data_IF_585283150916
#
_entry.id   IF_585283150916
#
_cell.length_a   1.000
_cell.length_b   1.000
_cell.length_c   1.000
_cell.angle_alpha   90.00
_cell.angle_beta   90.00
_cell.angle_gamma   90.00
#
_symmetry.space_group_name_H-M   'P 1'
#
loop_
_entity.id
_entity.type
_entity.pdbx_description
1 polymer ?
#
# COMPACT_ATOMS: atom_id res chain seq x y z
N UNK A 1 -11.13 17.07 -4.48
CA UNK A 1 -10.74 15.54 -5.14
C UNK A 1 -10.71 14.97 -4.07
N UNK A 2 -10.96 13.39 -4.44
CA UNK A 2 -10.86 12.42 -3.48
C UNK A 2 -9.98 11.87 -3.00
N UNK A 3 -10.28 11.54 -1.78
CA UNK A 3 -9.90 11.21 -0.51
C UNK A 3 -9.08 9.63 -0.80
N UNK A 4 -9.93 8.95 -1.39
CA UNK A 4 -9.19 7.54 -1.68
C UNK A 4 -7.66 7.83 -2.63
N UNK A 5 -8.32 8.43 -3.82
CA UNK A 5 -6.63 8.83 -4.49
C UNK A 5 -5.67 9.54 -4.01
N UNK A 6 -5.76 10.54 -2.86
CA UNK A 6 -5.01 11.19 -2.34
C UNK A 6 -3.94 10.13 -1.26
N UNK A 7 -4.65 9.07 -0.63
CA UNK A 7 -4.10 7.69 0.06
C UNK A 7 -3.39 6.90 -0.60
N UNK A 8 -3.78 6.59 -1.77
CA UNK A 8 -3.05 5.68 -3.08
C UNK A 8 -1.09 6.45 -2.89
N UNK A 9 -1.71 7.68 -3.55
CA UNK A 9 -0.54 8.26 -3.48
C UNK A 9 0.24 8.74 -2.53
N UNK A 10 -0.30 8.77 -1.25
CA UNK A 10 0.57 8.91 0.41
C UNK A 10 1.16 7.41 0.43
N UNK A 11 0.43 6.08 0.27
CA UNK A 11 0.53 5.03 0.69
C UNK A 11 2.16 4.46 -0.28
N UNK A 12 2.22 5.52 -1.46
CA UNK A 12 3.23 4.89 -2.25
C UNK A 12 4.29 5.49 -2.50
N UNK A 13 4.01 7.22 -2.12
CA UNK A 13 5.19 7.65 -1.73
C UNK A 13 6.16 7.44 -0.79
N UNK A 14 6.18 6.50 -0.03
CA UNK A 14 7.09 6.37 1.41
C UNK A 14 7.50 5.19 1.16
N UNK A 15 9.21 5.30 1.17
CA UNK A 15 10.10 4.11 0.62
C UNK A 15 10.02 2.74 1.46
N UNK A 16 9.50 3.28 2.86
CA UNK A 16 9.80 1.72 3.90
C UNK A 16 8.17 1.36 3.46
N UNK A 17 7.08 2.66 2.77
CA UNK A 17 5.87 1.18 2.61
C UNK A 17 6.03 0.80 1.13
N UNK A 18 6.84 0.88 0.34
CA UNK A 18 7.07 0.15 -1.05
C UNK A 18 7.73 -0.88 -0.27
N UNK A 19 8.62 -1.02 0.60
CA UNK A 19 9.39 -2.03 1.04
C UNK A 19 8.91 -3.38 1.68
N UNK A 20 7.62 -2.53 2.90
CA UNK A 20 6.73 -3.68 3.23
C UNK A 20 5.86 -4.24 1.96
N UNK A 21 5.44 -3.61 1.03
CA UNK A 21 4.70 -3.98 0.41
C UNK A 21 5.07 -5.41 -0.14
N UNK A 22 6.25 -4.22 -1.00
CA UNK A 22 6.75 -5.32 -1.72
C UNK A 22 7.53 -6.76 -1.06
N UNK A 23 8.02 -7.08 0.04
CA UNK A 23 7.63 -8.28 1.03
C UNK A 23 6.47 -8.89 1.53
N UNK A 24 5.59 -8.24 1.63
CA UNK A 24 4.33 -9.30 1.72
C UNK A 24 4.17 -9.99 0.42
N UNK A 25 3.76 -9.39 -0.52
CA UNK A 25 3.73 -9.33 -2.14
C UNK A 25 4.83 -10.52 -2.25
N UNK A 26 5.94 -10.67 -2.06
CA UNK A 26 6.64 -11.61 -2.34
C UNK A 26 6.58 -12.64 -1.40
N UNK A 27 6.09 -12.88 0.15
CA UNK A 27 6.04 -13.98 0.57
C UNK A 27 4.39 -14.22 0.76
N UNK A 28 3.61 -13.79 0.18
CA UNK A 28 2.44 -14.02 0.17
C UNK A 28 1.56 -13.55 1.62
N UNK A 29 1.89 -14.10 2.30
CA UNK A 29 1.55 -13.74 3.99
C UNK A 29 2.84 -13.73 5.05
N UNK A 30 2.72 -12.30 5.77
CA UNK A 30 3.43 -12.27 6.89
C UNK A 30 2.73 -11.70 7.93
N UNK A 31 3.06 -11.75 9.00
CA UNK A 31 2.50 -11.54 10.35
C UNK A 31 2.84 -10.10 11.02
N UNK A 32 2.24 -9.55 11.90
CA UNK A 32 2.95 -7.74 12.12
C UNK A 32 4.42 -8.34 12.86
N UNK A 33 4.81 -9.48 14.04
CA UNK A 33 5.69 -9.19 14.15
C UNK A 33 6.86 -9.88 13.17
N UNK A 34 6.41 -10.47 12.05
CA UNK A 34 7.59 -10.77 11.23
C UNK A 34 8.14 -9.71 10.37
N UNK A 35 6.86 -8.74 10.26
CA UNK A 35 7.20 -7.36 9.34
C UNK A 35 8.13 -6.60 10.45
N UNK A 36 8.22 -6.11 11.58
CA UNK A 36 8.61 -5.72 12.57
C UNK A 36 9.83 -5.85 13.03
N UNK A 37 10.04 -7.31 12.47
CA UNK A 37 11.63 -8.28 12.53
C UNK A 37 12.51 -7.61 11.75
N UNK A 38 11.85 -7.20 10.48
CA UNK A 38 12.57 -7.14 8.92
C UNK A 38 13.07 -5.79 9.37
N UNK A 39 12.65 -4.82 9.82
CA UNK A 39 12.40 -3.70 9.62
C UNK A 39 12.70 -3.13 10.94
N UNK A 40 13.86 -2.20 11.16
CA UNK A 40 14.42 -1.37 12.39
C UNK A 40 13.28 -0.12 12.69
N UNK A 41 12.16 -0.30 13.14
CA UNK A 41 11.42 0.74 13.49
C UNK A 41 10.61 0.45 14.75
N UNK A 42 10.13 0.85 15.58
CA UNK A 42 8.87 1.09 16.60
C UNK A 42 7.94 0.13 16.35
N UNK A 43 7.44 -0.48 16.80
CA UNK A 43 6.09 -0.95 16.55
C UNK A 43 5.19 -0.20 16.45
N UNK A 44 5.08 1.36 16.72
CA UNK A 44 4.03 2.15 16.35
C UNK A 44 4.39 2.77 14.73
N UNK A 45 5.85 3.05 14.58
CA UNK A 45 5.93 3.26 13.15
C UNK A 45 5.29 2.30 11.88
N UNK A 46 5.72 0.56 12.62
CA UNK A 46 5.10 -0.17 11.88
C UNK A 46 3.46 0.03 11.49
N UNK A 47 3.09 0.21 12.52
CA UNK A 47 1.78 0.15 12.51
C UNK A 47 0.82 0.91 11.91
N UNK A 48 1.74 2.45 12.01
CA UNK A 48 0.99 3.60 10.99
C UNK A 48 1.33 2.83 9.49
N UNK A 49 2.55 2.92 9.15
CA UNK A 49 2.68 2.33 7.65
C UNK A 49 1.69 1.32 6.82
N UNK A 50 1.45 0.51 8.08
CA UNK A 50 0.48 -1.04 7.82
C UNK A 50 -0.70 -0.22 7.57
N UNK A 51 -1.48 0.14 8.87
CA UNK A 51 -2.62 1.18 8.32
C UNK A 51 -2.86 2.38 7.22
N UNK A 52 -1.72 2.87 6.69
CA UNK A 52 -2.07 3.69 5.42
C UNK A 52 -2.28 2.93 4.44
N UNK A 53 -1.27 1.49 4.09
CA UNK A 53 -1.26 0.83 3.15
C UNK A 53 -2.69 0.27 3.10
N UNK A 54 -3.18 0.08 4.08
CA UNK A 54 -4.34 -0.69 4.32
C UNK A 54 -5.62 0.22 4.22
N UNK A 55 -5.39 1.10 4.17
CA UNK A 55 -6.43 1.87 3.63
C UNK A 55 -6.75 2.17 2.68
N UNK A 56 -5.28 2.26 1.94
CA UNK A 56 -5.30 2.51 0.59
C UNK A 56 -5.26 1.62 -0.26
N UNK A 57 -6.22 0.24 0.50
CA UNK A 57 -6.77 -0.81 -0.62
C UNK A 57 -5.67 -1.78 -1.28
N UNK A 58 -4.58 -1.42 -0.55
CA UNK A 58 -2.84 -2.26 -1.25
C UNK A 58 -2.79 -3.81 -0.34
N UNK A 59 -3.80 -3.26 0.77
CA UNK A 59 -3.17 -4.73 2.00
C UNK A 59 -4.16 -4.89 2.77
N UNK A 60 -4.40 -6.19 2.87
CA UNK A 60 -5.66 -6.41 3.68
C UNK A 60 -5.31 -7.04 5.03
N UNK A 61 -5.88 -7.25 6.45
CA UNK A 61 -5.26 -7.81 7.39
C UNK A 61 -5.98 -8.70 7.75
N UNK A 62 -6.33 -9.72 8.39
CA UNK A 62 -6.83 -11.17 8.71
C UNK A 62 -5.99 -11.84 10.59
N UNK A 63 -7.33 -11.97 11.49
CA UNK A 63 -6.65 -11.68 12.65
C UNK A 63 -6.59 -13.55 12.76
N UNK A 64 -5.77 -14.09 12.96
CA UNK A 64 -5.60 -15.34 13.20
C UNK A 64 -4.97 -15.73 15.05
N UNK A 65 -5.63 -16.51 15.14
CA UNK A 65 -5.75 -16.35 17.24
C UNK A 65 -5.16 -14.97 17.70
N UNK A 66 -4.18 -15.08 17.87
CA UNK A 66 -3.70 -13.59 18.55
C UNK A 66 -2.81 -12.94 17.72
N UNK A 67 -2.55 -13.26 16.48
CA UNK A 67 -1.48 -12.52 15.35
C UNK A 67 -2.39 -11.89 14.37
N UNK A 68 -2.16 -10.79 13.77
CA UNK A 68 -2.45 -10.18 12.72
C UNK A 68 -1.84 -10.46 11.53
N UNK A 69 -2.36 -11.49 10.28
CA UNK A 69 -1.77 -11.54 9.25
C UNK A 69 -1.69 -10.49 7.88
N UNK A 70 -1.16 -10.37 7.21
CA UNK A 70 -1.04 -9.75 6.24
C UNK A 70 -0.93 -10.02 5.16
N UNK A 71 -1.68 -9.69 4.02
CA UNK A 71 -1.58 -10.00 2.85
C UNK A 71 -1.70 -9.06 1.80
N UNK A 72 -1.43 -9.29 0.60
CA UNK A 72 -1.69 -8.39 -0.37
C UNK A 72 -3.24 -8.13 -0.60
N UNK A 73 -4.10 -6.87 -0.45
CA UNK A 73 -5.68 -7.00 -0.67
C UNK A 73 -6.30 -7.64 -1.84
N UNK A 74 -7.09 -8.24 -2.29
CA UNK A 74 -7.36 -9.23 -3.73
C UNK A 74 -7.59 -8.39 -4.44
N UNK A 75 -7.87 -6.68 -4.90
CA UNK A 75 -8.25 -6.50 -5.89
C UNK A 75 -6.93 -4.89 -5.67
N UNK A 76 -5.66 -4.92 -5.27
CA UNK A 76 -4.96 -3.94 -4.85
C UNK A 76 -4.58 -3.95 -6.31
N UNK A 77 -3.98 -4.25 -7.30
CA UNK A 77 -3.61 -3.96 -8.54
C UNK A 77 -4.51 -3.43 -9.33
N UNK A 78 -6.19 -3.43 -9.09
CA UNK A 78 -6.76 -3.03 -9.99
C UNK A 78 -7.33 -1.82 -8.94
N UNK A 79 -7.03 -1.57 -7.44
CA UNK A 79 -6.77 -0.01 -7.27
C UNK A 79 -5.97 1.03 -7.57
N UNK A 80 -4.53 0.57 -7.57
CA UNK A 80 -3.60 1.28 -8.19
C UNK A 80 -4.22 1.86 -9.49
N UNK A 81 -4.62 0.59 -10.73
CA UNK A 81 -4.72 1.01 -11.96
C UNK A 81 -6.38 1.97 -12.05
N UNK A 82 -7.16 1.75 -11.33
CA UNK A 82 -7.81 2.54 -10.97
C UNK A 82 -7.44 4.41 -10.59
N UNK A 83 -6.35 4.13 -9.85
CA UNK A 83 -6.07 5.46 -9.49
C UNK A 83 -5.31 6.62 -10.36
N UNK A 84 -4.12 5.34 -11.31
CA UNK A 84 -3.27 5.91 -12.58
C UNK A 84 -4.38 6.29 -13.70
N UNK A 85 -5.70 5.94 -13.93
CA UNK A 85 -6.34 5.89 -14.87
C UNK A 85 -7.15 7.50 -14.88
N UNK A 86 -7.89 7.38 -13.84
CA UNK A 86 -8.21 8.97 -13.04
C UNK A 86 -7.65 9.69 -13.30
N UNK A 87 -5.63 9.75 -13.03
CA UNK A 87 -5.29 10.85 -13.13
C UNK A 87 -4.84 10.93 -14.62
N UNK A 88 -5.42 9.59 -15.43
CA UNK A 88 -5.09 10.18 -16.95
C UNK A 88 -5.84 11.02 -17.30
N UNK A 89 -6.93 10.14 -16.95
CA UNK A 89 -8.41 11.18 -17.56
C UNK A 89 -8.46 12.69 -16.89
N UNK A 90 -8.15 13.10 -15.80
CA UNK A 90 -7.83 14.39 -15.74
C UNK A 90 -6.99 15.18 -15.97
N UNK A 91 -6.20 14.92 -17.03
CA UNK A 91 -5.23 16.05 -17.18
C UNK A 91 -4.75 16.53 -18.41
N UNK A 92 -4.16 17.46 -18.71
CA UNK A 92 -3.26 18.38 -19.57
C UNK A 92 -2.20 17.55 -19.72
N UNK A 93 -1.87 16.66 -18.92
CA UNK A 93 -0.60 15.95 -19.27
C UNK A 93 -0.63 15.27 -20.35
N UNK A 94 -1.65 15.01 -21.06
CA UNK A 94 -1.47 14.55 -22.56
C UNK A 94 -0.16 14.68 -23.13
N UNK A 95 0.32 16.29 -23.15
CA UNK A 95 0.58 16.90 -24.11
C UNK A 95 2.20 16.13 -23.88
N UNK A 96 2.21 15.70 -22.74
CA UNK A 96 3.58 14.99 -22.49
C UNK A 96 4.10 13.74 -23.17
N UNK A 97 2.90 13.33 -23.58
CA UNK A 97 2.82 12.04 -24.68
C UNK A 97 3.30 12.30 -25.67
N UNK A 98 3.33 13.27 -26.44
CA UNK A 98 3.58 13.56 -27.67
C UNK A 98 5.23 13.53 -27.55
N UNK A 99 6.13 13.65 -27.23
CA UNK A 99 7.57 14.18 -26.91
C UNK A 99 8.19 12.31 -26.95
#
# INVERSE_FOLDING_TARGET
>A
MDYKEDIIWIALADKTRRDIMDMIYKKEQLSAGEISEKFDMTKPSISRHLNILKQAGIIEATRQGKNIIYSMATDWGENILAFTDRMHNNEPIKKLKKS
#
